data_IF_743468595500
#
_entry.id   IF_743468595500
#
_cell.length_a   1.000
_cell.length_b   1.000
_cell.length_c   1.000
_cell.angle_alpha   90.00
_cell.angle_beta   90.00
_cell.angle_gamma   90.00
#
_symmetry.space_group_name_H-M   'P 1'
#
loop_
_entity.id
_entity.type
_entity.pdbx_description
1 polymer ?
#
# COMPACT_ATOMS: atom_id res chain seq x y z
N UNK A 1 -4.26 -21.09 57.17
CA UNK A 1 -5.53 -20.38 56.93
C UNK A 1 -6.41 -19.27 56.44
N UNK A 2 -5.90 -18.05 56.68
CA UNK A 2 -5.90 -16.92 55.72
C UNK A 2 -5.36 -16.59 54.62
N UNK A 3 -3.90 -17.10 54.54
CA UNK A 3 -3.19 -16.93 53.69
C UNK A 3 -3.49 -18.02 52.19
N UNK A 4 -4.01 -19.42 52.45
CA UNK A 4 -5.23 -19.85 51.84
C UNK A 4 -6.31 -19.03 50.82
N UNK A 5 -6.97 -18.59 51.61
CA UNK A 5 -7.64 -17.35 51.05
C UNK A 5 -7.89 -16.31 50.64
N UNK A 6 -6.57 -15.93 50.84
CA UNK A 6 -5.55 -14.77 50.02
C UNK A 6 -5.43 -15.14 48.70
N UNK A 7 -4.93 -16.17 48.55
CA UNK A 7 -4.51 -16.85 47.20
C UNK A 7 -5.45 -17.26 46.43
N UNK A 8 -6.56 -18.18 47.26
CA UNK A 8 -7.67 -18.77 46.32
C UNK A 8 -8.41 -17.06 45.64
N UNK A 9 -8.67 -15.91 46.39
CA UNK A 9 -9.18 -14.79 45.88
C UNK A 9 -7.91 -13.82 45.27
N UNK A 10 -6.89 -14.45 44.78
CA UNK A 10 -6.47 -13.40 43.71
C UNK A 10 -5.99 -14.39 43.13
N UNK A 11 -6.26 -15.86 42.94
CA UNK A 11 -6.93 -16.87 41.80
C UNK A 11 -8.31 -15.92 40.77
N UNK A 12 -9.11 -16.41 41.57
CA UNK A 12 -10.25 -15.55 41.63
C UNK A 12 -10.32 -14.67 40.35
N UNK A 13 -9.87 -13.52 40.95
CA UNK A 13 -9.71 -12.26 40.45
C UNK A 13 -9.12 -11.92 38.81
N UNK A 14 -7.90 -13.14 39.29
CA UNK A 14 -6.97 -13.21 37.80
C UNK A 14 -7.78 -13.74 36.87
N UNK A 15 -8.43 -14.99 37.21
CA UNK A 15 -9.27 -15.78 35.98
C UNK A 15 -10.41 -15.33 35.53
N UNK A 16 -10.98 -14.03 36.40
CA UNK A 16 -12.18 -13.66 35.86
C UNK A 16 -11.55 -12.52 34.87
N UNK A 17 -10.58 -11.64 35.28
CA UNK A 17 -9.45 -11.21 33.99
C UNK A 17 -9.40 -11.55 32.65
N UNK A 18 -8.96 -12.39 32.94
CA UNK A 18 -8.59 -13.61 31.78
C UNK A 18 -9.77 -14.12 30.83
N UNK A 19 -11.01 -14.06 31.63
CA UNK A 19 -12.21 -14.42 31.03
C UNK A 19 -12.90 -13.11 30.53
N UNK A 20 -12.36 -12.00 31.11
CA UNK A 20 -13.01 -10.76 30.27
C UNK A 20 -12.19 -9.91 28.69
N UNK A 21 -10.66 -10.95 29.02
CA UNK A 21 -10.15 -11.11 27.58
C UNK A 21 -10.41 -11.51 26.99
N UNK A 22 -10.48 -12.88 26.81
CA UNK A 22 -11.40 -14.15 25.95
C UNK A 22 -12.90 -13.95 25.49
N UNK A 23 -13.97 -13.43 26.74
CA UNK A 23 -14.53 -12.62 25.81
C UNK A 23 -15.11 -11.49 25.02
N UNK A 24 -13.80 -10.90 25.02
CA UNK A 24 -13.39 -9.44 23.78
C UNK A 24 -12.96 -10.43 23.03
N UNK A 25 -12.07 -11.61 22.99
CA UNK A 25 -11.30 -11.42 21.66
C UNK A 25 -12.67 -12.60 20.82
N UNK A 26 -12.96 -13.43 21.72
CA UNK A 26 -14.71 -13.89 21.01
C UNK A 26 -15.64 -12.79 20.35
N UNK A 27 -16.38 -11.84 21.19
CA UNK A 27 -16.54 -11.33 20.69
C UNK A 27 -16.20 -9.60 19.25
N UNK A 28 -15.39 -10.13 19.05
CA UNK A 28 -14.38 -9.74 17.87
C UNK A 28 -13.96 -10.21 16.83
N UNK A 29 -14.25 -11.35 16.95
CA UNK A 29 -13.96 -12.64 15.81
C UNK A 29 -13.82 -12.01 14.50
N UNK A 30 -15.24 -11.02 14.10
CA UNK A 30 -15.69 -10.87 12.63
C UNK A 30 -15.19 -9.48 12.14
N UNK A 31 -14.58 -8.88 13.53
CA UNK A 31 -14.09 -7.45 13.10
C UNK A 31 -12.74 -7.33 12.58
N UNK A 32 -12.59 -6.44 11.10
CA UNK A 32 -11.72 -6.40 10.19
C UNK A 32 -10.59 -5.90 11.25
N UNK A 33 -9.33 -6.61 10.61
CA UNK A 33 -7.89 -5.48 11.57
C UNK A 33 -7.92 -6.01 12.77
N UNK A 34 -8.66 -6.75 13.74
CA UNK A 34 -9.30 -7.04 15.37
C UNK A 34 -7.69 -8.32 15.32
N UNK A 35 -6.90 -7.65 16.66
CA UNK A 35 -5.64 -8.66 17.28
C UNK A 35 -6.03 -9.12 18.64
N UNK A 36 -6.24 -10.31 18.62
CA UNK A 36 -6.33 -11.00 19.85
C UNK A 36 -5.17 -10.54 20.74
N UNK A 37 -6.05 -10.79 22.02
CA UNK A 37 -4.89 -10.29 23.34
C UNK A 37 -5.04 -11.54 24.20
N UNK A 38 -3.77 -11.59 24.77
CA UNK A 38 -3.56 -12.41 25.92
C UNK A 38 -3.52 -12.38 27.43
N UNK A 39 -3.35 -12.51 28.35
CA UNK A 39 -3.53 -12.41 29.51
C UNK A 39 -2.04 -13.38 29.84
N UNK A 40 -0.71 -13.05 30.65
CA UNK A 40 0.20 -13.55 31.07
C UNK A 40 -0.33 -13.41 32.77
N UNK A 41 0.34 -14.62 33.61
CA UNK A 41 0.37 -14.30 34.68
C UNK A 41 1.32 -14.84 35.50
N UNK A 42 2.17 -14.31 36.71
CA UNK A 42 2.71 -14.18 37.59
C UNK A 42 2.54 -14.65 38.80
N UNK A 43 3.85 -15.46 39.76
CA UNK A 43 3.24 -16.04 40.74
C UNK A 43 3.82 -14.49 41.81
N UNK A 44 3.34 -14.38 42.97
CA UNK A 44 3.54 -13.51 44.18
C UNK A 44 4.78 -13.89 44.60
N UNK A 45 5.45 -12.96 45.49
CA UNK A 45 6.48 -13.17 46.44
C UNK A 45 6.03 -14.50 47.32
N UNK A 46 7.58 -15.08 47.20
CA UNK A 46 7.32 -16.28 48.45
C UNK A 46 7.60 -15.94 49.72
N UNK A 47 7.01 -16.27 50.71
CA UNK A 47 7.50 -16.11 52.24
C UNK A 47 8.21 -17.49 52.46
N UNK A 48 9.48 -17.10 52.61
CA UNK A 48 10.82 -18.09 53.44
C UNK A 48 10.18 -18.50 54.78
N UNK A 49 10.12 -19.54 55.07
CA UNK A 49 9.99 -20.10 56.79
C UNK A 49 11.13 -20.37 57.34
N UNK A 50 11.57 -20.79 56.27
CA UNK A 50 13.09 -21.72 56.36
C UNK A 50 14.31 -21.27 54.95
N UNK A 51 15.25 -20.72 55.29
CA UNK A 51 15.94 -20.99 55.16
C UNK A 51 16.94 -21.37 54.31
N UNK A 52 17.63 -22.15 53.59
CA UNK A 52 18.33 -23.54 52.84
C UNK A 52 19.90 -23.38 53.68
N UNK A 53 20.02 -24.51 53.83
CA UNK A 53 21.69 -24.85 54.59
C UNK A 53 22.19 -26.09 54.19
N UNK A 54 23.42 -25.56 53.77
CA UNK A 54 24.58 -26.73 53.74
C UNK A 54 25.03 -27.68 54.48
N UNK A 55 25.41 -28.74 53.81
CA UNK A 55 25.92 -29.98 54.50
C UNK A 55 26.78 -30.06 55.62
N UNK A 56 26.60 -30.40 56.74
CA UNK A 56 27.91 -30.47 57.88
C UNK A 56 28.42 -32.05 58.90
N UNK A 57 29.51 -32.02 59.48
CA UNK A 57 30.23 -33.09 59.99
C UNK A 57 29.16 -34.19 59.59
N UNK A 58 28.11 -34.52 60.34
CA UNK A 58 27.14 -35.27 60.28
C UNK A 58 25.85 -35.47 60.00
N UNK A 59 25.58 -34.50 59.04
CA UNK A 59 23.91 -34.12 58.60
C UNK A 59 23.83 -33.59 57.18
N UNK A 60 23.24 -34.02 56.26
CA UNK A 60 22.78 -33.51 55.03
C UNK A 60 22.03 -31.99 55.13
N UNK A 61 22.64 -31.06 53.95
CA UNK A 61 21.82 -30.22 53.71
C UNK A 61 20.59 -29.90 53.70
N UNK A 62 19.61 -29.06 54.40
CA UNK A 62 18.13 -28.80 54.16
C UNK A 62 17.88 -27.69 52.81
N UNK A 63 16.75 -28.13 52.05
CA UNK A 63 16.02 -27.11 51.55
C UNK A 63 15.35 -25.77 51.70
N UNK A 64 15.73 -24.89 51.33
CA UNK A 64 14.30 -23.70 51.63
C UNK A 64 13.21 -24.25 51.95
N UNK A 65 12.15 -23.68 52.84
CA UNK A 65 10.93 -23.68 53.04
C UNK A 65 10.15 -22.71 52.45
N UNK A 66 9.30 -22.53 51.76
CA UNK A 66 9.09 -21.48 51.02
C UNK A 66 7.27 -21.57 50.54
N UNK A 67 6.51 -20.55 50.92
CA UNK A 67 5.29 -20.91 50.76
C UNK A 67 4.87 -19.22 49.72
N UNK A 68 3.67 -20.49 48.68
CA UNK A 68 3.86 -18.97 47.85
C UNK A 68 2.62 -18.05 47.96
N UNK A 69 2.00 -17.09 48.09
CA UNK A 69 1.22 -16.05 48.49
C UNK A 69 0.34 -16.06 47.10
N UNK A 70 0.12 -16.69 46.22
CA UNK A 70 -0.78 -16.33 45.01
C UNK A 70 -0.31 -16.07 44.30
N UNK A 71 -1.25 -15.22 43.38
CA UNK A 71 -1.05 -14.88 41.29
C UNK A 71 -1.03 -13.60 41.71
N UNK A 72 -0.71 -12.71 40.47
CA UNK A 72 -0.50 -11.32 40.07
C UNK A 72 -0.86 -12.08 38.70
N UNK A 73 -1.64 -10.87 37.89
CA UNK A 73 -1.58 -10.37 36.17
C UNK A 73 -0.08 -9.72 35.97
N UNK A 74 0.56 -10.64 35.36
CA UNK A 74 1.88 -9.98 34.57
C UNK A 74 1.49 -8.76 33.49
N UNK A 75 1.04 -9.45 32.77
CA UNK A 75 0.35 -8.42 31.17
C UNK A 75 -0.44 -8.90 30.67
N UNK A 76 -1.11 -8.00 29.98
CA UNK A 76 -1.70 -8.31 28.86
C UNK A 76 -1.46 -7.86 27.58
N UNK A 77 -1.01 -8.57 26.53
CA UNK A 77 -0.19 -8.39 25.05
C UNK A 77 -0.94 -8.64 23.80
N UNK A 78 -1.01 -7.70 23.22
CA UNK A 78 -1.72 -8.00 21.88
C UNK A 78 -0.78 -8.81 20.95
N UNK A 79 -1.31 -9.82 20.29
CA UNK A 79 -0.88 -10.53 19.33
C UNK A 79 -0.69 -10.13 18.22
N UNK A 80 0.49 -9.31 17.48
CA UNK A 80 0.29 -8.70 16.47
C UNK A 80 0.09 -9.90 14.78
N UNK A 81 -0.15 -10.99 15.10
CA UNK A 81 0.13 -12.15 14.41
C UNK A 81 -0.80 -11.29 13.36
N UNK A 82 -0.54 -11.81 11.92
CA UNK A 82 -1.54 -11.69 10.51
C UNK A 82 -2.74 -12.54 10.52
N UNK A 83 -3.67 -12.06 10.04
CA UNK A 83 -5.16 -12.62 9.83
C UNK A 83 -4.83 -12.93 8.52
N UNK A 84 -6.19 -13.77 8.37
CA UNK A 84 -6.82 -14.44 6.95
C UNK A 84 -7.41 -12.98 6.38
N UNK A 85 -6.53 -13.15 5.00
CA UNK A 85 -7.18 -12.07 4.32
C UNK A 85 -8.62 -12.81 3.60
N UNK A 86 -9.86 -11.62 3.29
CA UNK A 86 -10.58 -11.84 2.76
C UNK A 86 -10.37 -10.70 1.16
N UNK A 87 -11.02 -11.39 -0.16
CA UNK A 87 -11.12 -11.05 -0.94
C UNK A 87 -12.78 -9.72 -0.66
N UNK A 88 -12.67 -8.54 -1.16
CA UNK A 88 -13.82 -8.01 -1.70
C UNK A 88 -14.07 -7.04 -2.61
N UNK A 89 -13.22 -6.90 -3.62
CA UNK A 89 -13.23 -6.72 -5.05
C UNK A 89 -13.54 -4.98 -4.75
N UNK A 90 -13.12 -4.60 -3.84
CA UNK A 90 -13.42 -2.81 -3.55
C UNK A 90 -11.60 -2.63 -3.64
N UNK A 91 -11.20 -1.78 -4.50
CA UNK A 91 -9.83 -1.25 -5.09
C UNK A 91 -9.65 -0.65 -3.69
N UNK A 92 -10.53 0.12 -3.19
CA UNK A 92 -9.89 0.90 -1.47
C UNK A 92 -9.95 0.05 -0.65
N UNK A 93 -9.87 -1.20 -0.51
CA UNK A 93 -10.24 -2.27 0.62
C UNK A 93 -8.57 -2.96 0.39
N UNK A 94 -8.18 -2.36 1.83
CA UNK A 94 -6.50 -2.83 1.92
C UNK A 94 -5.86 -3.67 3.06
N UNK A 95 -5.15 -4.91 2.92
CA UNK A 95 -4.79 -5.52 3.67
C UNK A 95 -3.37 -5.27 3.35
N UNK A 96 -2.72 -5.45 4.45
CA UNK A 96 -1.48 -5.25 4.74
C UNK A 96 -0.81 -7.07 5.10
N UNK A 97 0.07 -7.28 4.00
CA UNK A 97 0.11 -8.95 4.15
C UNK A 97 1.78 -9.11 4.80
N UNK A 98 2.38 -9.39 6.19
CA UNK A 98 3.07 -9.09 6.74
C UNK A 98 2.84 -8.10 7.81
N UNK A 99 4.23 -7.26 8.49
CA UNK A 99 4.62 -6.24 9.96
C UNK A 99 4.42 -5.09 8.83
N UNK A 100 3.77 -4.03 9.67
CA UNK A 100 3.12 -2.87 9.68
C UNK A 100 1.88 -2.55 9.84
N UNK A 101 1.77 -1.11 10.31
CA UNK A 101 0.36 -0.13 10.21
C UNK A 101 0.13 0.33 8.97
N UNK A 102 -1.12 0.77 8.37
CA UNK A 102 -1.69 2.20 7.81
C UNK A 102 -1.13 3.38 9.12
N UNK A 103 -1.42 4.82 8.57
CA UNK A 103 -1.50 5.44 9.61
C UNK A 103 -2.35 6.51 9.12
N UNK A 104 -2.97 6.85 10.13
CA UNK A 104 -4.42 7.83 10.40
C UNK A 104 -3.98 8.96 10.59
N UNK A 105 -4.33 10.33 10.40
CA UNK A 105 -4.60 11.21 11.23
C UNK A 105 -5.61 12.22 11.31
N UNK A 106 -5.82 13.04 12.00
CA UNK A 106 -6.89 14.07 12.19
C UNK A 106 -6.00 14.81 12.35
N UNK A 107 -4.86 15.67 11.62
CA UNK A 107 -3.85 16.48 11.51
C UNK A 107 -3.41 17.13 12.53
N UNK A 108 -4.18 16.75 14.20
CA UNK A 108 -2.97 16.77 15.69
C UNK A 108 -2.31 15.99 15.59
N UNK A 109 -2.95 14.95 15.56
CA UNK A 109 -2.78 13.13 16.14
C UNK A 109 -2.70 12.31 15.34
N UNK A 110 -1.46 10.98 15.55
CA UNK A 110 -1.25 10.12 14.03
C UNK A 110 -1.65 8.96 14.90
N UNK A 111 -3.10 7.88 14.29
CA UNK A 111 -3.24 6.90 14.63
C UNK A 111 -2.60 5.84 14.00
N UNK A 112 -2.79 4.45 14.31
CA UNK A 112 -2.18 3.30 13.33
C UNK A 112 -3.42 2.31 13.35
N UNK A 113 -3.63 1.84 12.16
CA UNK A 113 -4.31 0.78 12.21
C UNK A 113 -4.37 -0.32 11.51
N UNK A 114 -4.54 -1.79 11.58
CA UNK A 114 -4.51 -2.54 10.33
C UNK A 114 -5.84 -2.70 9.96
N UNK A 115 -6.70 -2.23 9.83
CA UNK A 115 -8.18 -2.15 9.26
C UNK A 115 -8.01 -1.14 7.89
N UNK A 116 -8.24 -2.07 6.75
CA UNK A 116 -8.57 -0.74 5.58
C UNK A 116 -9.34 -0.53 4.87
N UNK A 117 -10.57 -0.60 5.52
CA UNK A 117 -11.53 -0.25 4.73
C UNK A 117 -11.68 1.26 4.65
N UNK A 118 -11.26 1.62 3.54
CA UNK A 118 -10.93 2.65 3.33
C UNK A 118 -12.03 3.42 2.13
N UNK A 119 -12.54 4.73 2.41
CA UNK A 119 -13.89 5.17 1.72
C UNK A 119 -13.25 6.42 1.21
N UNK A 120 -13.40 6.83 -0.03
CA UNK A 120 -13.29 8.43 -0.82
C UNK A 120 -14.39 9.28 -0.19
N UNK A 121 -14.01 10.51 0.49
CA UNK A 121 -15.03 11.54 0.29
C UNK A 121 -15.32 12.19 -0.54
N UNK A 122 -16.18 13.36 -0.32
CA UNK A 122 -16.17 14.21 -1.67
C UNK A 122 -15.34 15.32 -1.91
N UNK A 123 -14.25 15.35 -0.99
CA UNK A 123 -13.32 15.72 -1.32
C UNK A 123 -12.10 15.13 -1.72
N UNK A 124 -12.42 13.89 -2.11
CA UNK A 124 -11.39 13.15 -2.58
C UNK A 124 -10.18 12.54 -1.89
N UNK A 125 -10.44 12.62 -0.31
CA UNK A 125 -9.57 12.03 0.71
C UNK A 125 -10.27 10.99 0.76
N UNK A 126 -9.04 10.14 0.86
CA UNK A 126 -8.92 8.45 1.54
C UNK A 126 -9.23 8.72 2.97
N UNK A 127 -10.21 8.45 3.72
CA UNK A 127 -10.81 8.45 5.02
C UNK A 127 -10.98 6.51 5.34
N UNK A 128 -10.93 6.87 6.54
CA UNK A 128 -11.66 5.24 7.25
C UNK A 128 -12.69 5.47 7.88
N UNK A 129 -13.60 4.22 8.23
CA UNK A 129 -15.39 4.73 8.77
C UNK A 129 -15.35 5.87 9.43
N UNK A 130 -14.18 6.30 10.10
CA UNK A 130 -14.21 7.22 12.10
C UNK A 130 -14.31 8.81 11.17
N UNK A 131 -14.03 9.09 10.07
CA UNK A 131 -13.22 10.24 9.17
C UNK A 131 -11.76 10.38 9.34
N UNK A 132 -11.13 9.72 9.88
CA UNK A 132 -9.72 9.92 10.26
C UNK A 132 -9.10 9.69 8.72
N UNK A 133 -8.22 10.36 8.05
CA UNK A 133 -7.17 10.23 6.99
C UNK A 133 -5.97 10.00 6.91
N UNK A 134 -6.26 9.09 5.62
CA UNK A 134 -5.01 8.00 5.33
C UNK A 134 -3.89 8.69 5.11
N UNK A 135 -2.71 8.60 5.46
CA UNK A 135 -1.52 9.44 5.69
C UNK A 135 -0.76 8.89 4.15
N UNK A 136 -0.23 9.32 3.62
CA UNK A 136 1.02 8.95 2.00
C UNK A 136 2.04 10.26 1.64
N UNK A 137 2.59 9.27 1.20
CA UNK A 137 3.58 10.36 0.66
C UNK A 137 2.79 11.07 -0.91
N UNK A 138 3.31 12.53 -1.40
CA UNK A 138 2.15 12.75 -2.41
C UNK A 138 3.22 12.53 -3.83
N UNK A 139 2.78 11.96 -5.10
CA UNK A 139 3.94 11.80 -6.54
C UNK A 139 3.73 12.72 -7.07
N UNK A 140 4.99 13.80 -7.68
CA UNK A 140 5.22 15.32 -8.12
C UNK A 140 5.17 14.20 -9.42
N UNK A 141 4.78 15.24 -10.68
CA UNK A 141 4.32 15.43 -11.94
C UNK A 141 5.33 14.55 -12.46
N UNK A 142 6.96 14.94 -11.99
CA UNK A 142 8.03 14.17 -12.64
C UNK A 142 7.69 12.89 -12.33
N UNK A 143 7.75 12.47 -11.41
CA UNK A 143 7.38 11.07 -11.00
C UNK A 143 8.51 10.68 -9.27
N UNK A 144 8.65 11.82 -8.92
CA UNK A 144 9.23 11.36 -7.49
C UNK A 144 8.38 11.83 -6.76
N UNK A 145 8.54 11.43 -5.44
CA UNK A 145 7.51 11.12 -4.20
C UNK A 145 7.75 12.32 -3.47
N UNK A 146 6.97 12.87 -2.83
CA UNK A 146 6.99 14.38 -1.97
C UNK A 146 7.97 13.78 -0.42
N UNK A 147 9.22 14.08 -0.11
CA UNK A 147 9.32 14.25 1.45
C UNK A 147 8.42 14.23 2.69
N UNK A 148 7.68 14.72 2.68
CA UNK A 148 6.63 15.35 3.26
C UNK A 148 5.22 14.21 3.61
N UNK A 149 5.32 13.61 4.87
CA UNK A 149 4.01 12.77 4.77
C UNK A 149 2.57 13.96 4.81
N UNK A 150 1.25 13.82 3.88
CA UNK A 150 0.31 14.16 4.26
C UNK A 150 -0.86 13.51 3.94
N UNK A 151 -1.95 13.96 4.04
CA UNK A 151 -3.19 13.47 4.44
C UNK A 151 -2.98 13.20 2.54
N UNK A 152 -3.69 11.37 1.86
CA UNK A 152 -3.92 11.16 0.42
C UNK A 152 -5.18 11.81 0.06
N UNK A 153 -5.22 12.41 -0.95
CA UNK A 153 -5.91 12.94 -1.86
C UNK A 153 -6.36 12.63 -3.30
N UNK A 154 -7.11 12.10 -3.51
CA UNK A 154 -7.90 11.76 -4.90
C UNK A 154 -8.48 12.38 -5.36
N UNK A 155 -8.38 13.83 -5.79
CA UNK A 155 -9.10 14.75 -6.74
C UNK A 155 -9.86 13.93 -7.73
N UNK A 156 -11.73 13.77 -7.87
CA UNK A 156 -12.00 13.08 -8.85
C UNK A 156 -12.29 14.33 -9.88
N UNK A 157 -11.66 15.86 -10.33
CA UNK A 157 -11.53 16.80 -10.99
C UNK A 157 -10.35 16.40 -10.93
N UNK A 158 -9.01 15.15 -11.23
CA UNK A 158 -7.79 15.44 -11.57
C UNK A 158 -7.61 15.69 -13.60
N UNK A 159 -7.56 16.71 -13.88
CA UNK A 159 -7.11 16.49 -15.49
C UNK A 159 -5.66 16.25 -15.56
N UNK A 160 -5.77 15.40 -16.67
CA UNK A 160 -4.26 15.85 -17.56
C UNK A 160 -4.04 16.50 -18.12
N UNK A 161 -3.25 18.00 -17.95
CA UNK A 161 -3.00 19.05 -19.14
C UNK A 161 -2.71 18.27 -20.53
N UNK A 162 -3.41 18.69 -21.60
CA UNK A 162 -2.64 18.00 -23.16
C UNK A 162 -1.08 18.92 -22.94
N UNK A 163 -0.80 17.63 -23.65
CA UNK A 163 0.58 17.48 -24.06
C UNK A 163 0.97 17.81 -25.98
N UNK A 164 1.40 18.79 -26.05
CA UNK A 164 1.44 19.17 -27.44
C UNK A 164 2.92 18.22 -27.89
N UNK A 165 2.35 17.22 -28.99
CA UNK A 165 3.48 16.62 -29.86
C UNK A 165 4.62 17.27 -30.12
N UNK A 166 6.03 16.80 -29.19
CA UNK A 166 7.28 17.10 -29.61
C UNK A 166 7.98 15.89 -30.78
N UNK A 167 7.77 15.13 -30.96
CA UNK A 167 8.48 13.90 -31.15
C UNK A 167 7.73 12.51 -32.52
N UNK A 168 7.72 12.91 -33.68
CA UNK A 168 6.92 11.66 -34.53
C UNK A 168 7.22 10.73 -34.95
N UNK A 169 7.94 9.51 -34.89
CA UNK A 169 8.30 8.86 -35.00
C UNK A 169 7.55 7.75 -36.66
N UNK A 170 8.08 7.75 -37.49
CA UNK A 170 7.46 7.15 -38.66
C UNK A 170 8.43 6.00 -39.24
N UNK A 171 7.99 4.63 -39.59
CA UNK A 171 8.74 3.82 -39.97
C UNK A 171 7.66 2.87 -40.78
N UNK A 172 8.37 2.07 -41.79
CA UNK A 172 7.91 1.34 -42.78
C UNK A 172 8.90 1.45 -44.47
N UNK A 173 8.22 0.51 -45.08
CA UNK A 173 8.96 0.61 -46.64
C UNK A 173 8.04 1.25 -47.50
N UNK A 174 9.04 2.39 -47.90
CA UNK A 174 8.79 3.10 -49.30
C UNK A 174 9.50 2.42 -51.14
N UNK A 175 8.21 1.96 -51.33
CA UNK A 175 9.12 1.63 -52.48
C UNK A 175 9.47 2.23 -53.57
N UNK A 176 11.23 2.14 -53.99
CA UNK A 176 11.04 3.29 -54.56
C UNK A 176 11.00 2.62 -56.42
N UNK A 177 11.00 3.59 -56.99
CA UNK A 177 10.46 3.39 -58.62
C UNK A 177 12.03 3.07 -59.82
N UNK A 178 11.50 1.94 -60.20
CA UNK A 178 12.82 1.66 -61.38
C UNK A 178 13.02 2.79 -62.47
N UNK A 179 12.41 3.80 -62.59
CA UNK A 179 12.43 4.82 -63.14
C UNK A 179 11.75 6.00 -63.05
N UNK A 180 12.55 6.66 -61.85
CA UNK A 180 12.20 8.08 -61.08
C UNK A 180 12.10 9.50 -61.90
N UNK A 181 12.25 9.11 -63.12
CA UNK A 181 12.27 10.28 -64.19
C UNK A 181 11.59 10.60 -64.92
N UNK A 182 10.56 9.69 -64.76
CA UNK A 182 9.32 9.08 -65.68
C UNK A 182 8.24 8.71 -64.93
N UNK A 183 7.87 8.43 -64.04
CA UNK A 183 7.53 8.00 -62.75
C UNK A 183 7.68 7.99 -61.72
N UNK A 184 8.09 8.75 -60.68
CA UNK A 184 8.15 9.16 -59.25
C UNK A 184 7.46 8.38 -58.65
N UNK A 185 7.61 7.21 -57.83
CA UNK A 185 6.46 6.82 -56.58
C UNK A 185 6.17 7.89 -55.62
N UNK A 186 5.38 7.97 -55.38
CA UNK A 186 4.31 9.69 -55.02
C UNK A 186 3.92 8.35 -53.91
N UNK A 187 4.02 9.06 -52.15
CA UNK A 187 2.93 8.25 -51.47
C UNK A 187 2.86 9.44 -50.57
N UNK A 188 1.72 9.67 -49.88
CA UNK A 188 1.16 10.24 -48.67
C UNK A 188 0.81 9.44 -47.48
N UNK A 189 1.05 10.09 -46.33
CA UNK A 189 0.75 9.12 -44.73
C UNK A 189 0.06 10.47 -43.94
N UNK A 190 -1.10 10.57 -43.70
CA UNK A 190 -1.66 11.55 -42.41
C UNK A 190 -1.53 10.86 -41.32
N UNK A 191 -0.79 11.89 -40.46
CA UNK A 191 -0.05 11.96 -38.91
C UNK A 191 -1.25 12.47 -38.52
N UNK A 192 -1.69 12.13 -37.48
CA UNK A 192 -2.63 13.11 -36.20
C UNK A 192 -1.52 13.50 -34.98
N UNK A 193 -1.37 14.86 -34.80
CA UNK A 193 -0.64 15.61 -34.44
C UNK A 193 -1.58 16.92 -33.24
N UNK A 194 -0.98 16.25 -31.43
CA UNK A 194 -1.80 17.26 -30.91
C UNK A 194 -1.26 18.91 -30.36
N UNK A 195 -1.77 19.67 -30.64
CA UNK A 195 -1.62 21.40 -29.94
C UNK A 195 -1.62 21.51 -28.41
N UNK A 196 -1.51 22.79 -27.78
CA UNK A 196 -0.71 22.53 -26.87
C UNK A 196 -1.81 23.21 -25.98
N UNK A 197 -3.31 22.95 -26.59
CA UNK A 197 -4.45 23.21 -26.14
C UNK A 197 -5.29 21.60 -26.33
N UNK A 198 -4.87 20.30 -26.87
CA UNK A 198 -5.28 19.27 -26.98
C UNK A 198 -5.85 19.33 -28.15
N UNK A 199 -5.78 19.80 -29.16
CA UNK A 199 -6.74 19.59 -30.67
C UNK A 199 -6.09 18.41 -31.59
N UNK A 200 -6.38 17.63 -31.97
CA UNK A 200 -5.79 16.92 -33.05
C UNK A 200 -5.99 17.44 -34.34
N UNK A 201 -4.87 17.54 -35.00
CA UNK A 201 -4.44 18.24 -36.41
C UNK A 201 -3.68 16.82 -37.13
N UNK A 202 -4.57 16.84 -38.58
CA UNK A 202 -4.17 15.99 -39.37
C UNK A 202 -3.28 16.24 -40.02
N UNK A 203 -2.26 15.93 -40.27
CA UNK A 203 -0.40 16.45 -40.52
C UNK A 203 -0.61 15.61 -42.11
N UNK A 204 -0.41 16.14 -43.12
CA UNK A 204 -0.30 15.17 -44.16
C UNK A 204 0.91 15.44 -45.37
N UNK A 205 1.77 14.08 -44.69
CA UNK A 205 3.35 14.16 -45.58
C UNK A 205 3.14 13.44 -46.52
N UNK A 206 3.34 13.85 -47.88
CA UNK A 206 3.59 13.48 -49.55
C UNK A 206 5.32 13.04 -49.24
N UNK A 207 5.79 11.96 -49.74
CA UNK A 207 6.83 11.74 -50.30
C UNK A 207 6.67 11.41 -51.47
N UNK A 208 7.33 12.30 -52.12
CA UNK A 208 8.03 12.21 -53.78
C UNK A 208 9.63 11.62 -53.89
N UNK A 209 9.80 10.91 -54.90
CA UNK A 209 11.29 9.98 -55.40
C UNK A 209 11.53 11.35 -56.54
N UNK A 210 12.79 12.11 -55.87
CA UNK A 210 13.30 13.33 -56.38
C UNK A 210 14.94 12.48 -57.29
N UNK A 211 14.59 11.24 -57.04
CA UNK A 211 16.12 10.57 -57.84
C UNK A 211 15.87 8.82 -57.66
N UNK A 212 17.83 8.55 -57.56
CA UNK A 212 17.95 6.98 -56.95
C UNK A 212 18.27 7.41 -55.61
N UNK A 213 17.55 6.83 -54.69
CA UNK A 213 18.16 6.63 -53.27
C UNK A 213 17.71 8.18 -52.98
N UNK A 214 16.82 8.84 -53.35
CA UNK A 214 16.73 10.46 -52.91
C UNK A 214 15.03 10.40 -53.21
N UNK A 215 14.83 10.91 -51.75
CA UNK A 215 13.34 11.30 -51.43
C UNK A 215 13.33 12.43 -50.57
N UNK A 216 11.99 13.45 -51.27
CA UNK A 216 11.56 15.06 -50.81
C UNK A 216 10.87 14.40 -50.19
N UNK A 217 10.32 15.03 -48.81
CA UNK A 217 9.50 14.90 -48.45
C UNK A 217 8.63 16.44 -47.78
N UNK A 218 7.41 16.29 -48.02
CA UNK A 218 6.82 17.69 -48.22
C UNK A 218 5.61 17.62 -47.03
N UNK A 219 5.54 18.17 -46.07
CA UNK A 219 4.07 18.10 -45.05
C UNK A 219 3.48 19.68 -45.54
N UNK A 220 2.27 19.93 -46.11
CA UNK A 220 1.23 21.09 -46.28
C UNK A 220 0.37 20.87 -45.23
N UNK A 221 0.99 21.97 -44.17
CA UNK A 221 0.40 22.29 -43.62
C UNK A 221 -0.21 23.82 -43.61
N UNK A 222 -1.24 24.65 -42.70
CA UNK A 222 -1.74 26.36 -42.90
C UNK A 222 -0.62 27.27 -42.33
N UNK A 223 0.11 27.46 -43.22
CA UNK A 223 1.46 27.98 -42.79
C UNK A 223 2.69 27.95 -43.60
N UNK A 224 2.55 27.45 -44.96
CA UNK A 224 3.31 27.06 -45.65
C UNK A 224 4.03 25.48 -45.58
N UNK A 225 4.13 25.28 -47.18
CA UNK A 225 4.95 23.42 -47.07
C UNK A 225 6.39 23.41 -46.20
N UNK A 226 6.38 22.71 -45.56
CA UNK A 226 7.61 22.05 -44.72
C UNK A 226 8.75 20.85 -45.72
N UNK A 227 9.57 21.19 -46.09
CA UNK A 227 10.11 19.99 -46.76
C UNK A 227 11.09 19.91 -46.45
N UNK A 228 12.12 18.89 -46.58
CA UNK A 228 13.36 17.83 -46.67
C UNK A 228 13.64 16.92 -47.61
N UNK A 229 14.76 16.25 -47.46
CA UNK A 229 15.22 15.75 -47.98
C UNK A 229 16.02 14.35 -47.26
N UNK A 230 15.48 13.37 -47.83
CA UNK A 230 15.96 11.63 -47.15
C UNK A 230 16.84 11.30 -48.36
N UNK A 231 17.94 10.94 -47.83
CA UNK A 231 19.10 9.92 -48.71
C UNK A 231 18.84 8.73 -48.19
N UNK A 232 19.33 7.47 -48.93
CA UNK A 232 19.20 6.17 -48.25
C UNK A 232 20.35 5.84 -48.83
N UNK A 233 21.09 4.84 -48.32
CA UNK A 233 22.12 4.43 -48.64
C UNK A 233 21.96 2.99 -49.51
N UNK A 234 22.92 2.53 -49.99
CA UNK A 234 22.98 1.55 -50.96
C UNK A 234 22.38 -0.19 -50.23
N UNK A 235 22.09 -0.20 -49.18
CA UNK A 235 21.33 -0.90 -48.44
C UNK A 235 20.34 -1.24 -48.40
N UNK A 236 19.43 0.17 -48.81
CA UNK A 236 18.31 0.31 -48.71
C UNK A 236 18.00 1.08 -46.82
N UNK A 237 18.50 1.39 -46.21
CA UNK A 237 18.89 2.07 -44.94
C UNK A 237 18.82 3.85 -44.76
N UNK A 238 17.96 4.72 -43.98
CA UNK A 238 18.41 5.76 -44.19
C UNK A 238 19.53 6.36 -43.87
N UNK A 239 19.96 7.66 -44.30
CA UNK A 239 21.16 8.10 -44.14
C UNK A 239 21.37 9.10 -43.66
N UNK A 240 21.89 9.39 -41.45
CA UNK A 240 21.38 10.36 -40.44
C UNK A 240 21.95 11.41 -40.89
N UNK A 241 21.07 12.55 -41.33
CA UNK A 241 21.52 13.81 -41.86
C UNK A 241 20.47 14.98 -41.89
N UNK A 242 19.53 14.36 -42.08
CA UNK A 242 18.40 15.62 -42.47
C UNK A 242 17.37 15.40 -41.14
N UNK A 243 17.55 16.95 -40.05
CA UNK A 243 16.80 17.56 -39.35
C UNK A 243 14.99 17.33 -39.97
N UNK A 244 13.99 17.06 -39.53
CA UNK A 244 12.82 17.33 -39.74
C UNK A 244 12.21 17.58 -39.15
N UNK A 245 12.38 19.26 -38.62
CA UNK A 245 11.57 19.84 -37.46
C UNK A 245 10.81 20.62 -38.52
N UNK A 246 9.55 20.45 -38.04
CA UNK A 246 8.33 21.12 -38.69
C UNK A 246 7.93 22.36 -37.26
N UNK A 247 7.92 23.13 -37.50
CA UNK A 247 7.88 24.42 -36.65
C UNK A 247 6.69 25.19 -37.05
N UNK A 248 5.41 24.78 -36.76
CA UNK A 248 4.18 25.12 -37.24
C UNK A 248 2.87 26.05 -36.15
N UNK A 249 1.98 27.08 -36.84
CA UNK A 249 0.98 27.95 -35.57
C UNK A 249 0.05 27.03 -35.85
N UNK A 250 -0.46 26.89 -35.30
CA UNK A 250 -2.26 26.39 -35.54
C UNK A 250 -2.55 26.86 -35.71
N UNK A 251 -2.60 28.06 -34.97
CA UNK A 251 -3.52 29.29 -34.51
C UNK A 251 -4.56 29.04 -33.76
N UNK A 252 -5.18 30.07 -33.09
CA UNK A 252 -6.55 29.89 -32.14
C UNK A 252 -6.26 29.75 -30.64
N UNK A 253 -5.00 30.31 -30.96
CA UNK A 253 -4.19 30.88 -29.36
C UNK A 253 -3.78 29.57 -28.86
N UNK A 254 -2.87 28.63 -29.05
CA UNK A 254 -2.20 27.50 -29.23
C UNK A 254 -0.99 28.27 -29.54
N UNK A 255 -0.08 27.26 -28.22
CA UNK A 255 1.41 27.54 -28.51
C UNK A 255 1.90 27.27 -29.91
N UNK A 256 3.08 27.62 -30.48
CA UNK A 256 3.98 27.20 -31.71
C UNK A 256 3.88 25.72 -31.16
N UNK A 257 3.82 24.78 -32.53
CA UNK A 257 4.29 23.59 -32.21
C UNK A 257 5.76 23.56 -33.06
N UNK A 258 6.62 22.76 -32.28
CA UNK A 258 7.76 21.87 -33.09
C UNK A 258 8.11 20.73 -33.11
N UNK A 259 7.41 20.40 -34.19
CA UNK A 259 7.59 18.83 -33.94
C UNK A 259 8.71 18.30 -34.85
N UNK A 260 9.64 17.08 -34.09
CA UNK A 260 10.62 16.62 -34.77
C UNK A 260 9.89 15.33 -35.73
N UNK A 261 10.32 14.94 -37.01
CA UNK A 261 10.22 13.67 -37.46
C UNK A 261 11.24 13.17 -37.37
N UNK A 262 10.96 11.73 -36.81
CA UNK A 262 11.72 10.53 -37.04
C UNK A 262 11.71 9.87 -38.19
N UNK A 263 12.29 9.83 -39.24
CA UNK A 263 12.55 9.21 -40.51
C UNK A 263 13.78 7.60 -40.45
N UNK A 264 14.40 8.03 -38.69
CA UNK A 264 15.33 7.15 -39.00
C UNK A 264 15.09 5.34 -39.01
N UNK A 265 14.10 4.77 -39.17
CA UNK A 265 13.66 3.63 -39.07
C UNK A 265 12.13 3.45 -40.85
N UNK A 266 12.33 4.65 -41.74
CA UNK A 266 12.30 4.23 -42.80
C UNK A 266 13.10 3.37 -43.76
N UNK A 267 12.99 2.70 -44.50
CA UNK A 267 13.46 1.48 -45.76
C UNK A 267 12.57 1.77 -46.90
N UNK A 268 14.09 1.42 -48.02
CA UNK A 268 13.65 1.63 -49.09
C UNK A 268 13.91 0.00 -49.99
N UNK A 269 13.20 -1.15 -49.73
CA UNK A 269 13.38 -1.90 -50.24
C UNK A 269 11.87 -1.98 -51.64
N UNK A 270 12.38 -3.61 -52.84
CA UNK A 270 11.08 -3.40 -54.01
C UNK A 270 10.42 -4.30 -53.60
N UNK A 271 10.28 -4.73 -52.45
CA UNK A 271 9.01 -5.38 -51.70
C UNK A 271 7.95 -4.27 -52.25
N UNK A 272 6.60 -5.00 -52.45
CA UNK A 272 5.52 -3.67 -52.25
C UNK A 272 4.78 -3.34 -51.17
N UNK A 273 5.01 -1.82 -51.12
CA UNK A 273 5.14 -0.91 -50.11
C UNK A 273 3.88 -1.72 -48.93
N UNK A 274 4.83 -1.52 -47.77
CA UNK A 274 4.00 -1.72 -46.07
C UNK A 274 3.36 -0.63 -45.65
N UNK A 275 2.23 -0.86 -45.33
CA UNK A 275 1.70 0.78 -44.17
C UNK A 275 2.85 1.13 -43.51
N UNK A 276 3.02 2.21 -43.49
CA UNK A 276 3.57 3.53 -42.87
C UNK A 276 3.05 3.63 -41.30
N UNK A 277 3.83 3.06 -40.53
CA UNK A 277 3.25 2.86 -39.22
C UNK A 277 3.65 4.60 -38.61
N UNK A 278 3.04 5.26 -38.04
CA UNK A 278 3.45 5.84 -37.21
C UNK A 278 2.98 6.30 -35.71
N UNK A 279 4.34 7.05 -34.62
CA UNK A 279 4.13 6.80 -33.41
C UNK A 279 4.78 8.43 -32.94
N UNK A 280 3.39 8.84 -31.90
CA UNK A 280 3.87 10.17 -31.59
C UNK A 280 3.53 10.12 -29.69
N UNK A 281 4.22 11.25 -29.33
CA UNK A 281 4.30 11.98 -27.57
C UNK A 281 3.47 12.42 -27.17
N UNK A 282 2.90 13.33 -27.86
CA UNK A 282 1.18 13.95 -27.54
C UNK A 282 0.54 13.42 -27.14
N UNK A 283 -0.62 14.25 -26.36
CA UNK A 283 -2.41 13.61 -26.20
C UNK A 283 -3.10 14.69 -26.04
N UNK A 284 -4.34 14.46 -25.76
CA UNK A 284 -5.35 15.37 -25.80
C UNK A 284 -5.70 15.13 -24.19
N UNK A 285 -6.44 16.09 -23.75
CA UNK A 285 -6.74 16.66 -22.14
C UNK A 285 -7.42 15.11 -21.46
N UNK A 286 -6.80 14.10 -20.83
CA UNK A 286 -7.48 13.26 -20.15
C UNK A 286 -8.01 13.72 -18.55
N UNK A 287 -9.67 13.29 -18.53
CA UNK A 287 -10.48 13.34 -17.27
C UNK A 287 -9.43 11.85 -16.33
N UNK A 288 -9.94 11.71 -15.46
CA UNK A 288 -9.40 10.75 -14.35
C UNK A 288 -10.65 9.92 -14.62
N UNK A 289 -11.05 9.00 -15.36
CA UNK A 289 -12.26 7.80 -15.06
C UNK A 289 -12.23 6.68 -14.12
N UNK A 290 -10.84 6.21 -13.53
CA UNK A 290 -10.93 5.56 -12.32
C UNK A 290 -9.77 5.66 -11.89
N UNK A 291 -8.90 4.57 -10.54
CA UNK A 291 -8.00 4.55 -10.14
C UNK A 291 -7.87 2.95 -9.74
N UNK A 292 -6.65 2.92 -9.46
CA UNK A 292 -5.73 1.30 -9.11
C UNK A 292 -5.17 1.97 -8.30
N UNK A 293 -5.19 0.48 -7.13
CA UNK A 293 -4.00 0.73 -5.96
C UNK A 293 -2.83 -0.31 -6.00
N UNK A 294 -1.61 -0.44 -6.57
CA UNK A 294 -0.43 -1.50 -6.76
C UNK A 294 0.01 -2.36 -5.53
N UNK A 295 0.56 -3.29 -5.02
CA UNK A 295 0.98 -3.80 -4.23
C UNK A 295 1.98 -3.04 -3.83
N UNK A 296 2.73 -2.20 -3.98
CA UNK A 296 3.41 -1.24 -3.63
C UNK A 296 2.57 -0.05 -2.86
N UNK A 297 1.85 -0.20 -2.92
CA UNK A 297 1.16 0.97 -2.44
C UNK A 297 0.61 2.27 -3.29
N UNK A 298 1.71 2.21 -4.36
CA UNK A 298 1.45 3.25 -5.12
C UNK A 298 -0.57 3.21 -5.78
N UNK A 299 -0.84 4.44 -5.62
CA UNK A 299 -2.33 4.56 -6.64
C UNK A 299 -1.97 5.31 -7.57
N UNK A 300 -2.40 4.52 -8.83
CA UNK A 300 -2.18 4.99 -10.20
C UNK A 300 -3.60 5.38 -10.65
N UNK A 301 -3.57 6.67 -10.99
CA UNK A 301 -5.04 7.56 -11.75
C UNK A 301 -5.12 6.53 -13.29
N UNK A 302 -5.98 6.29 -14.02
CA UNK A 302 -6.54 6.08 -15.16
C UNK A 302 -7.07 6.79 -15.70
N UNK A 303 -6.97 7.65 -16.90
CA UNK A 303 -7.26 8.92 -17.56
C UNK A 303 -8.08 8.38 -18.72
N UNK A 304 -8.87 9.20 -19.50
CA UNK A 304 -10.04 8.93 -20.48
C UNK A 304 -8.97 8.69 -21.71
N UNK A 305 -7.89 9.64 -21.76
CA UNK A 305 -6.70 9.71 -22.75
C UNK A 305 -6.10 8.48 -22.83
N UNK A 306 -6.73 7.39 -22.57
CA UNK A 306 -5.62 6.29 -21.98
C UNK A 306 -4.05 6.27 -21.33
N UNK A 307 -3.85 7.40 -20.86
CA UNK A 307 -2.55 7.46 -19.47
C UNK A 307 -3.01 7.42 -18.63
N UNK A 308 -1.56 6.54 -18.30
CA UNK A 308 -1.83 6.31 -16.11
C UNK A 308 -0.98 7.73 -15.69
N UNK A 309 -1.01 8.24 -14.61
CA UNK A 309 -0.44 8.93 -13.76
C UNK A 309 -0.24 8.29 -12.27
N UNK A 310 0.93 8.33 -11.32
CA UNK A 310 0.85 8.20 -10.21
C UNK A 310 0.44 8.98 -9.76
N UNK A 311 -0.64 9.24 -8.38
CA UNK A 311 -0.66 9.92 -7.55
C UNK A 311 -0.61 10.33 -6.50
N UNK A 312 -0.07 9.29 -5.49
CA UNK A 312 0.23 8.99 -4.32
C UNK A 312 0.81 7.63 -4.06
N UNK A 313 1.56 7.80 -2.90
CA UNK A 313 2.00 6.48 -2.00
C UNK A 313 1.97 6.45 -1.08
N UNK A 314 1.04 4.91 -0.25
CA UNK A 314 0.58 5.04 0.99
C UNK A 314 1.95 4.72 1.79
N UNK A 315 1.49 5.52 2.80
CA UNK A 315 2.97 5.27 3.62
C UNK A 315 2.26 4.27 4.82
N UNK A 316 3.32 3.47 5.52
CA UNK A 316 2.92 2.10 6.30
C UNK A 316 4.26 2.85 7.80
N UNK A 317 3.80 2.33 8.75
CA UNK A 317 4.68 2.45 10.09
C UNK A 317 4.55 0.97 10.35
N UNK A 318 6.13 1.02 10.89
CA UNK A 318 6.65 -0.13 11.99
C UNK A 318 6.94 -0.21 13.04
N UNK A 319 6.71 -0.43 13.93
CA UNK A 319 7.29 -0.46 15.26
C UNK A 319 8.32 -1.27 16.01
N UNK A 320 9.30 -0.84 16.55
CA UNK A 320 10.72 -2.03 17.29
C UNK A 320 9.50 -2.73 17.81
N UNK A 321 8.75 -2.53 18.85
CA UNK A 321 7.63 -3.10 19.35
C UNK A 321 6.43 -2.82 19.14
N UNK A 322 5.35 -3.73 18.63
CA UNK A 322 4.21 -3.06 18.33
C UNK A 322 3.45 -3.76 19.76
N UNK A 323 4.00 -4.70 20.10
CA UNK A 323 2.35 -4.74 21.77
C UNK A 323 2.82 -3.54 22.68
N UNK A 324 3.69 -2.83 22.59
CA UNK A 324 3.90 -1.40 23.62
C UNK A 324 2.94 -0.72 22.88
N UNK A 325 2.08 -0.86 22.01
CA UNK A 325 0.70 0.32 21.58
C UNK A 325 -0.27 0.00 21.93
N UNK A 326 -0.88 1.53 22.51
CA UNK A 326 -2.15 1.44 23.33
C UNK A 326 -3.16 1.76 22.03
N UNK A 327 -4.14 0.89 22.88
CA UNK A 327 -5.25 0.83 21.98
C UNK A 327 -6.38 1.91 22.20
N UNK A 328 -6.79 2.39 21.48
CA UNK A 328 -7.67 3.81 21.05
C UNK A 328 -9.32 3.29 20.80
N UNK A 329 -9.48 2.01 20.35
CA UNK A 329 -10.95 1.83 20.00
C UNK A 329 -10.83 1.74 18.59
N UNK A 330 -11.96 1.23 18.06
CA UNK A 330 -12.12 0.95 16.41
C UNK A 330 -11.15 0.18 15.57
N UNK A 331 -10.31 -0.88 16.54
CA UNK A 331 -9.24 -1.27 16.27
C UNK A 331 -8.14 -0.61 16.06
N UNK A 332 -7.69 0.49 16.34
CA UNK A 332 -6.52 1.86 16.37
C UNK A 332 -6.01 1.46 17.31
N UNK A 333 -4.70 2.04 17.25
CA UNK A 333 -3.15 2.28 17.99
C UNK A 333 -2.77 3.25 18.15
N UNK A 334 -2.68 4.00 19.60
CA UNK A 334 -1.47 4.84 19.61
C UNK A 334 -0.14 5.11 19.67
N UNK A 335 0.85 5.21 19.42
CA UNK A 335 2.37 5.05 20.25
C UNK A 335 2.41 5.51 21.67
N UNK A 336 3.40 5.13 22.64
CA UNK A 336 3.59 5.17 23.85
C UNK A 336 4.84 5.32 23.38
N UNK A 337 5.08 5.78 25.24
CA UNK A 337 7.32 5.52 25.48
C UNK A 337 7.31 4.04 24.99
N UNK A 338 6.89 3.33 24.68
CA UNK A 338 7.45 1.57 25.23
C UNK A 338 7.17 1.15 23.96
N UNK A 339 6.24 1.46 22.89
CA UNK A 339 6.55 0.94 21.56
C UNK A 339 7.83 1.39 20.41
N UNK A 340 8.59 2.79 21.37
CA UNK A 340 9.70 3.32 20.25
C UNK A 340 8.79 4.20 19.35
N UNK A 341 9.51 4.82 18.52
CA UNK A 341 9.46 6.01 17.16
C UNK A 341 9.01 4.79 16.44
N UNK A 342 7.73 5.04 15.54
CA UNK A 342 7.23 4.98 14.90
C UNK A 342 8.29 5.26 13.42
N UNK A 343 9.31 3.65 12.66
CA UNK A 343 9.40 4.44 11.44
C UNK A 343 8.75 4.36 10.24
N UNK A 344 8.76 5.23 9.04
CA UNK A 344 7.67 5.22 8.14
C UNK A 344 8.48 4.49 7.36
N UNK A 345 7.86 3.88 5.85
CA UNK A 345 8.28 3.32 5.06
C UNK A 345 7.26 3.09 3.91
N UNK A 346 7.82 2.62 2.76
CA UNK A 346 6.81 2.36 1.77
C UNK A 346 6.39 1.13 2.02
N UNK A 347 5.76 0.31 0.94
CA UNK A 347 5.00 -0.98 0.91
C UNK A 347 6.25 -1.91 0.75
N UNK A 348 6.67 -3.09 1.27
CA UNK A 348 7.75 -4.07 1.33
C UNK A 348 8.60 -3.47 1.43
N UNK A 349 9.25 -2.31 1.86
CA UNK A 349 10.61 -1.72 2.61
C UNK A 349 10.93 -1.48 3.49
N UNK A 350 12.00 -1.33 4.15
CA UNK A 350 12.86 -1.73 5.68
C UNK A 350 11.43 -2.32 6.53
N UNK A 351 11.22 -3.92 6.32
CA UNK A 351 10.53 -4.39 6.98
C UNK A 351 9.08 -4.71 6.97
N UNK A 352 8.50 -3.33 6.46
CA UNK A 352 6.93 -3.07 6.28
C UNK A 352 6.27 -4.55 5.15
N UNK A 353 5.49 -5.20 5.76
CA UNK A 353 4.66 -5.97 4.73
C UNK A 353 4.48 -5.00 3.17
N UNK A 354 4.09 -6.14 2.79
CA UNK A 354 3.37 -5.72 1.48
C UNK A 354 1.75 -5.36 1.25
N UNK A 355 1.41 -4.00 0.69
CA UNK A 355 -0.26 -3.92 0.43
C UNK A 355 -0.78 -5.05 -0.68
N UNK A 356 -1.97 -4.97 -0.21
CA UNK A 356 -2.87 -6.65 -0.90
C UNK A 356 -4.60 -5.70 -0.92
N UNK A 357 -4.58 -5.08 -2.66
CA UNK A 357 -4.97 -4.01 -2.93
C UNK A 357 -6.72 -4.72 -3.41
N UNK A 358 -7.94 -4.50 -2.90
CA UNK A 358 -9.34 -5.71 -3.22
C UNK A 358 -9.21 -6.62 -2.04
N UNK A 359 -8.75 -6.54 -0.73
CA UNK A 359 -9.02 -7.39 0.04
C UNK A 359 -8.50 -6.94 1.45
N UNK A 360 -9.43 -7.60 3.16
CA UNK A 360 -9.59 -6.88 3.97
C UNK A 360 -8.72 -8.28 4.90
N UNK A 361 -8.31 -7.82 5.98
CA UNK A 361 -7.28 -8.40 7.07
C UNK A 361 -8.55 -8.59 7.84
N UNK A 362 -8.45 -10.20 8.37
CA UNK A 362 -9.58 -10.49 9.13
C UNK A 362 -9.20 -11.12 10.75
N UNK A 363 -10.20 -10.28 11.60
CA UNK A 363 -9.00 -11.05 12.87
C UNK A 363 -8.45 -12.33 12.80
N UNK A 364 -7.28 -12.00 13.64
CA UNK A 364 -6.37 -13.47 13.87
C UNK A 364 -6.71 -14.00 15.10
N UNK A 365 -8.57 -14.33 15.71
CA UNK A 365 -8.70 -14.55 16.52
C UNK A 365 -9.34 -16.68 16.35
N UNK A 366 -8.79 -17.55 16.71
CA UNK A 366 -8.94 -18.52 16.31
C UNK A 366 -10.08 -19.11 17.88
N UNK A 367 -11.56 -19.28 17.23
CA UNK A 367 -12.13 -19.70 18.08
C UNK A 367 -12.07 -20.67 18.92
N UNK A 368 -11.38 -21.96 18.32
CA UNK A 368 -11.74 -23.08 18.12
C UNK A 368 -10.43 -23.18 20.37
N UNK A 369 -9.08 -22.14 20.16
CA UNK A 369 -8.09 -21.78 20.72
C UNK A 369 -9.20 -21.17 21.61
N UNK A 370 -9.84 -20.14 21.94
CA UNK A 370 -10.67 -19.16 22.86
C UNK A 370 -11.86 -20.09 23.43
N UNK A 371 -11.82 -20.76 22.93
CA UNK A 371 -13.08 -21.78 23.64
C UNK A 371 -12.73 -22.97 24.90
N UNK A 372 -11.36 -23.17 23.93
CA UNK A 372 -10.75 -23.92 25.03
C UNK A 372 -9.68 -23.60 26.14
N UNK A 373 -9.80 -21.93 25.62
CA UNK A 373 -9.34 -21.35 27.20
C UNK A 373 -10.18 -20.98 28.02
N UNK A 374 -11.55 -20.68 27.83
CA UNK A 374 -12.28 -20.72 28.03
C UNK A 374 -12.62 -21.62 29.01
N UNK A 375 -12.84 -22.56 29.19
CA UNK A 375 -12.71 -23.63 29.35
C UNK A 375 -12.16 -24.08 30.50
N UNK A 376 -10.60 -23.96 30.37
CA UNK A 376 -9.89 -24.01 31.39
C UNK A 376 -9.67 -22.66 32.66
N UNK A 377 -9.91 -21.96 31.60
CA UNK A 377 -10.37 -20.46 32.77
C UNK A 377 -11.45 -20.76 33.64
N UNK A 378 -12.58 -21.46 33.36
CA UNK A 378 -13.66 -21.36 34.41
C UNK A 378 -13.38 -22.50 35.25
N UNK A 379 -12.65 -23.75 34.57
CA UNK A 379 -12.31 -24.59 35.63
C UNK A 379 -11.36 -24.06 36.95
N UNK A 380 -10.51 -23.18 36.14
CA UNK A 380 -9.63 -22.80 36.89
C UNK A 380 -10.20 -21.74 38.54
N UNK A 381 -11.23 -21.29 37.79
CA UNK A 381 -11.84 -20.21 38.88
C UNK A 381 -13.01 -20.84 39.64
N UNK A 382 -13.61 -22.08 39.25
CA UNK A 382 -14.13 -22.79 40.08
C UNK A 382 -13.25 -23.68 40.74
N UNK A 383 -12.03 -24.36 40.63
CA UNK A 383 -11.35 -24.75 41.69
C UNK A 383 -10.68 -23.62 42.90
N UNK A 384 -10.34 -22.23 42.86
CA UNK A 384 -10.38 -20.99 43.24
C UNK A 384 -11.43 -21.34 44.21
N UNK A 385 -12.80 -20.91 44.03
CA UNK A 385 -13.29 -20.71 44.80
C UNK A 385 -14.38 -21.80 45.89
N UNK A 386 -13.60 -23.32 45.19
CA UNK A 386 -13.76 -24.11 46.29
C UNK A 386 -12.95 -23.96 47.54
N UNK A 387 -11.69 -23.60 47.37
CA UNK A 387 -10.36 -23.59 48.15
C UNK A 387 -10.40 -22.29 49.00
N UNK A 388 -11.46 -21.71 48.82
CA UNK A 388 -12.25 -20.45 49.43
C UNK A 388 -12.99 -21.17 50.88
N UNK A 389 -14.53 -21.93 50.16
CA UNK A 389 -15.50 -22.35 50.62
C UNK A 389 -14.80 -23.66 51.92
N UNK A 390 -13.97 -24.03 51.37
CA UNK A 390 -13.11 -25.00 52.55
C UNK A 390 -12.73 -24.53 53.53
N UNK A 391 -11.72 -22.90 52.87
CA UNK A 391 -10.86 -22.41 54.12
C UNK A 391 -11.99 -21.58 54.88
N UNK A 392 -13.32 -21.41 54.63
CA UNK A 392 -14.44 -21.12 55.66
C UNK A 392 -14.93 -21.72 56.71
N UNK A 393 -15.36 -23.14 55.98
CA UNK A 393 -15.52 -24.62 56.59
C UNK A 393 -14.89 -24.39 57.92
N UNK A 394 -13.54 -24.64 57.40
CA UNK A 394 -12.39 -24.96 58.85
C UNK A 394 -12.57 -23.56 59.64
N UNK A 395 -12.39 -22.22 58.84
CA UNK A 395 -12.62 -21.27 60.14
C UNK A 395 -13.62 -21.58 60.97
N UNK A 396 -15.23 -21.81 60.66
CA UNK A 396 -16.22 -22.23 61.09
C UNK A 396 -15.74 -23.55 62.21
N UNK A 397 -15.60 -24.50 62.22
CA UNK A 397 -15.40 -25.27 62.94
C UNK A 397 -13.98 -24.86 64.21
N UNK A 398 -12.84 -23.67 63.72
CA UNK A 398 -12.41 -23.65 64.78
C UNK A 398 -12.75 -22.58 65.82
N UNK A 399 -13.80 -21.48 65.22
CA UNK A 399 -14.58 -20.40 66.26
C UNK A 399 -15.77 -22.19 66.94
N UNK A 400 -16.26 -22.87 66.14
CA UNK A 400 -17.16 -23.94 67.03
C UNK A 400 -16.26 -24.81 68.09
N UNK A 401 -14.61 -24.66 68.20
CA UNK A 401 -14.08 -25.58 68.91
C UNK A 401 -13.61 -24.91 70.38
N UNK A 402 -14.14 -23.15 70.24
CA UNK A 402 -13.75 -22.38 71.51
C UNK A 402 -15.08 -22.17 72.18
N UNK A 403 -16.15 -22.67 71.77
CA UNK A 403 -17.60 -23.08 72.74
C UNK A 403 -17.03 -24.30 73.14
#
# INVERSE_FOLDING_TARGET
MMRSMFAGVSGLRNHQTRMDVIGNNIANVNTIGYKSSRVTFADTLSQTIRGATAPQNNRGGVNPQQVGLGVTLSSIDVLHTPGNPQTTGVNTDLAIQGNGFFILSDGNEEYYTRAGNFSRDPSGRLVYSNGLQLQGWRIMDDGSVSDTREGITLPSDSKIAPRATENVSITGNIHPSADPATNPTEFSSNIEVVDSLGRTHLVEIEFSQNGYNNWTWTADLPGGPFTGTLEFDDGGRLIPGSPATINWDPGGGAGILNIDLDFSQLTQYAAVQSSVAYNQDGYEMGYMDSFRIDTSGKIIGIYSNGLTKELALIAMANFPNPAGLEKMGETMFRRTSNSGTPQYSSSGVDGCGTISPGTLEMSNVDLSQEFTDMIVTQRGFQANSRIITTSDEMLQELVNLKR
#
